data_IF_972399260607
#
_entry.id   IF_972399260607
#
_cell.length_a   1.000
_cell.length_b   1.000
_cell.length_c   1.000
_cell.angle_alpha   90.00
_cell.angle_beta   90.00
_cell.angle_gamma   90.00
#
_symmetry.space_group_name_H-M   'P 1'
#
loop_
_entity.id
_entity.type
_entity.pdbx_description
1 polymer ?
#
# COMPACT_ATOMS: atom_id res chain seq x y z
N UNK A 1 7.40 -1.88 -24.87
CA UNK A 1 6.70 -2.69 -23.76
C UNK A 1 6.72 -2.77 -22.13
N UNK A 2 7.64 -2.63 -21.40
CA UNK A 2 7.77 -2.63 -19.94
C UNK A 2 6.99 -1.56 -19.42
N UNK A 3 7.25 -0.60 -19.96
CA UNK A 3 6.59 0.65 -19.28
C UNK A 3 5.35 0.76 -19.56
N UNK A 4 4.98 0.65 -20.73
CA UNK A 4 3.24 0.13 -21.17
C UNK A 4 2.59 -1.03 -20.09
N UNK A 5 3.33 -1.85 -19.65
CA UNK A 5 3.13 -3.18 -18.49
C UNK A 5 3.10 -2.68 -17.34
N UNK A 6 4.05 -1.51 -17.17
CA UNK A 6 3.96 -0.92 -15.64
C UNK A 6 3.20 0.00 -15.74
N UNK A 7 2.32 0.69 -17.05
CA UNK A 7 1.32 1.56 -16.75
C UNK A 7 0.33 0.78 -16.01
N UNK A 8 -0.12 -0.35 -17.11
CA UNK A 8 -1.27 -1.19 -16.40
C UNK A 8 -1.39 -1.46 -15.34
N UNK A 9 0.09 -2.11 -14.82
CA UNK A 9 -0.16 -2.58 -13.18
C UNK A 9 -0.45 -0.99 -12.31
N UNK A 10 -0.07 -0.27 -12.49
CA UNK A 10 0.12 0.53 -11.91
C UNK A 10 -1.27 1.79 -11.96
N UNK A 11 -2.47 1.03 -12.53
CA UNK A 11 -4.00 0.73 -12.16
C UNK A 11 -4.52 0.40 -11.57
N UNK A 12 -3.76 -0.87 -11.50
CA UNK A 12 -4.00 -1.96 -10.60
C UNK A 12 -3.93 -1.76 -9.18
N UNK A 13 -2.84 -0.94 -9.02
CA UNK A 13 -1.82 -0.28 -7.89
C UNK A 13 -2.79 0.62 -7.10
N UNK A 14 -3.48 1.51 -8.33
CA UNK A 14 -3.96 3.07 -7.94
C UNK A 14 -5.55 2.68 -7.39
N UNK A 15 -5.88 1.34 -8.02
CA UNK A 15 -7.31 0.83 -7.86
C UNK A 15 -7.56 0.00 -6.28
N UNK A 16 -6.61 -0.70 -5.82
CA UNK A 16 -6.16 -0.78 -4.79
C UNK A 16 -6.12 0.49 -3.87
N UNK A 17 -5.16 1.26 -3.88
CA UNK A 17 -4.70 2.68 -3.06
C UNK A 17 -6.61 2.93 -2.84
N UNK A 18 -7.04 3.40 -3.89
CA UNK A 18 -8.56 4.35 -3.33
C UNK A 18 -9.20 3.28 -2.71
N UNK A 19 -9.25 1.83 -2.95
CA UNK A 19 -10.12 1.17 -1.64
C UNK A 19 -9.68 0.92 -0.27
N UNK A 20 -7.98 0.78 -0.29
CA UNK A 20 -7.69 1.29 1.19
C UNK A 20 -8.30 2.51 1.89
N UNK A 21 -7.56 3.78 0.85
CA UNK A 21 -8.02 4.53 1.31
C UNK A 21 -9.34 5.07 1.98
N UNK A 22 -10.05 4.57 1.49
CA UNK A 22 -11.55 4.56 2.29
C UNK A 22 -11.93 3.88 3.51
N UNK A 23 -10.68 3.40 3.23
CA UNK A 23 -10.36 2.57 5.22
C UNK A 23 -9.87 3.25 6.00
N UNK A 24 -8.51 4.08 5.32
CA UNK A 24 -7.80 4.87 5.88
C UNK A 24 -8.96 6.20 6.05
N UNK A 25 -9.81 6.39 5.50
CA UNK A 25 -10.72 8.16 6.00
C UNK A 25 -11.66 7.38 7.10
N UNK A 26 -11.66 6.23 7.00
CA UNK A 26 -12.58 5.88 8.26
C UNK A 26 -11.79 5.46 9.25
N UNK A 27 -10.57 5.18 9.37
CA UNK A 27 -9.97 5.36 10.73
C UNK A 27 -9.37 7.07 11.52
N UNK A 28 -9.15 7.70 10.09
CA UNK A 28 -9.16 9.45 10.12
C UNK A 28 -10.39 9.96 11.21
N UNK A 29 -11.73 9.65 10.65
CA UNK A 29 -12.95 10.18 11.24
C UNK A 29 -13.10 9.56 13.19
N UNK A 30 -12.35 8.53 12.89
CA UNK A 30 -12.76 7.88 14.01
C UNK A 30 -11.92 7.41 15.31
N UNK A 31 -10.44 7.97 14.70
CA UNK A 31 -9.25 8.25 15.38
C UNK A 31 -9.52 9.90 15.85
N UNK A 32 -9.45 10.73 14.88
CA UNK A 32 -10.23 12.22 15.71
C UNK A 32 -11.33 12.26 16.50
N UNK A 33 -12.34 11.52 16.73
CA UNK A 33 -13.53 11.05 17.84
C UNK A 33 -12.60 10.69 18.81
N UNK A 34 -12.26 9.53 19.04
CA UNK A 34 -11.46 9.01 20.26
C UNK A 34 -10.20 10.18 20.54
N UNK A 35 -9.37 11.00 20.12
CA UNK A 35 -9.09 11.58 20.51
C UNK A 35 -9.42 12.99 20.74
N UNK A 36 -10.46 13.49 20.28
CA UNK A 36 -11.05 14.30 21.04
C UNK A 36 -11.93 14.56 22.53
N UNK A 37 -12.28 13.23 22.51
CA UNK A 37 -12.77 12.61 23.99
C UNK A 37 -11.92 12.50 24.84
N UNK A 38 -10.45 12.19 24.50
CA UNK A 38 -9.63 11.77 25.79
C UNK A 38 -9.60 10.09 26.20
N UNK A 39 -10.35 9.50 24.69
CA UNK A 39 -10.68 8.11 25.07
C UNK A 39 -9.59 7.06 24.81
N UNK A 40 -8.87 6.76 25.54
CA UNK A 40 -7.74 5.90 24.80
C UNK A 40 -7.89 4.36 24.77
N UNK A 41 -9.19 4.06 25.52
CA UNK A 41 -9.50 2.46 25.04
C UNK A 41 -10.83 2.63 23.48
N UNK A 42 -10.92 4.25 23.68
CA UNK A 42 -11.52 3.84 22.15
C UNK A 42 -10.97 4.02 20.80
N UNK A 43 -9.56 4.78 21.33
CA UNK A 43 -8.98 4.95 20.43
C UNK A 43 -7.84 4.02 19.64
N UNK A 44 -7.57 2.46 21.22
CA UNK A 44 -7.36 1.75 20.33
C UNK A 44 -8.02 0.64 19.89
N UNK A 45 -9.25 0.51 20.65
CA UNK A 45 -10.62 -0.38 19.95
C UNK A 45 -10.74 -0.19 18.10
N UNK A 46 -10.98 1.38 17.89
CA UNK A 46 -11.15 2.03 16.86
C UNK A 46 -9.77 1.93 16.01
N UNK A 47 -8.70 1.98 16.08
CA UNK A 47 -7.53 1.47 15.20
C UNK A 47 -7.52 -0.27 15.17
N UNK A 48 -7.69 -0.93 16.02
CA UNK A 48 -7.76 -2.72 16.35
C UNK A 48 -9.39 -3.12 15.19
N UNK A 49 -10.17 -2.60 15.04
CA UNK A 49 -11.09 -2.94 14.09
C UNK A 49 -11.06 -2.07 12.60
N UNK A 50 -10.34 -0.93 12.23
CA UNK A 50 -9.92 -0.50 11.40
C UNK A 50 -9.06 -1.59 10.53
N UNK A 51 -7.99 -1.69 11.42
CA UNK A 51 -6.96 -3.12 10.93
C UNK A 51 -7.78 -4.34 10.42
N UNK A 52 -8.47 -4.90 11.41
CA UNK A 52 -8.82 -6.09 10.82
C UNK A 52 -9.86 -5.99 9.67
N UNK A 53 -10.40 -5.00 9.49
CA UNK A 53 -11.45 -5.21 8.45
C UNK A 53 -10.37 -4.46 7.26
N UNK A 54 -9.69 -3.69 7.42
CA UNK A 54 -8.53 -3.19 5.98
C UNK A 54 -7.79 -4.59 5.77
N UNK A 55 -7.16 -5.74 6.77
CA UNK A 55 -6.79 -6.89 6.12
C UNK A 55 -7.49 -7.88 5.81
N UNK A 56 -8.91 -8.02 6.19
CA UNK A 56 -9.78 -8.74 5.70
C UNK A 56 -10.25 -8.18 3.67
N UNK A 57 -10.12 -6.95 3.88
CA UNK A 57 -10.24 -6.69 2.23
C UNK A 57 -8.62 -6.46 1.61
N UNK A 58 -7.49 -6.50 1.98
CA UNK A 58 -6.46 -6.83 1.45
C UNK A 58 -6.82 -8.08 0.89
N UNK A 59 -6.98 -8.89 1.97
CA UNK A 59 -6.51 -10.45 1.57
C UNK A 59 -7.73 -11.03 0.56
N UNK A 60 -9.09 -10.44 0.65
CA UNK A 60 -9.55 -10.09 -0.37
C UNK A 60 -9.09 -9.56 -1.92
N UNK A 61 -9.25 -8.62 -2.14
CA UNK A 61 -8.06 -8.04 -3.33
C UNK A 61 -7.39 -8.95 -3.70
N UNK A 62 -6.41 -9.51 -2.61
CA UNK A 62 -5.16 -10.21 -3.15
C UNK A 62 -5.44 -11.64 -4.30
N UNK A 63 -6.82 -12.58 -3.08
CA UNK A 63 -7.51 -13.47 -3.98
C UNK A 63 -7.79 -13.18 -5.13
N UNK A 64 -9.12 -11.62 -5.61
CA UNK A 64 -9.01 -11.47 -6.62
C UNK A 64 -8.18 -11.26 -7.61
N UNK A 65 -6.86 -10.34 -7.63
CA UNK A 65 -6.10 -10.07 -8.35
C UNK A 65 -5.58 -11.57 -8.90
N UNK A 66 -5.07 -12.89 -7.75
CA UNK A 66 -5.07 -14.42 -8.22
C UNK A 66 -5.37 -15.00 -9.15
N UNK A 67 -6.88 -14.82 -8.97
CA UNK A 67 -8.10 -15.11 -9.49
C UNK A 67 -8.30 -14.51 -10.90
N UNK A 68 -8.54 -13.29 -10.67
CA UNK A 68 -9.04 -12.50 -12.32
C UNK A 68 -8.03 -11.74 -12.90
N UNK A 69 -7.04 -11.23 -12.12
CA UNK A 69 -5.50 -10.59 -12.60
C UNK A 69 -4.85 -10.88 -14.35
N UNK A 70 -5.02 -11.78 -14.72
CA UNK A 70 -5.03 -12.09 -16.23
C UNK A 70 -6.35 -11.62 -17.20
N UNK A 71 -7.67 -11.93 -16.85
CA UNK A 71 -8.54 -11.92 -17.72
C UNK A 71 -8.55 -10.31 -17.32
N UNK A 72 -8.22 -9.33 -15.79
CA UNK A 72 -8.47 -7.75 -16.02
C UNK A 72 -7.22 -7.50 -16.67
N UNK A 73 -6.34 -7.57 -16.94
CA UNK A 73 -4.78 -7.33 -18.24
C UNK A 73 -5.43 -7.79 -19.80
N UNK A 74 -6.16 -8.21 -19.68
CA UNK A 74 -6.56 -8.92 -20.82
C UNK A 74 -7.47 -7.86 -21.39
N UNK A 75 -8.61 -7.50 -20.65
CA UNK A 75 -9.36 -6.29 -20.76
C UNK A 75 -8.79 -4.74 -21.07
N UNK A 76 -7.60 -4.87 -20.29
CA UNK A 76 -7.01 -3.34 -20.35
C UNK A 76 -5.93 -3.25 -21.24
N UNK A 77 -5.70 -4.20 -22.23
CA UNK A 77 -5.08 -4.00 -23.82
C UNK A 77 -4.92 -5.06 -24.69
N UNK A 78 -5.40 -4.77 -25.46
CA UNK A 78 -5.30 -5.40 -26.90
C UNK A 78 -3.72 -6.46 -27.45
N UNK A 79 -2.38 -5.28 -26.84
CA UNK A 79 -0.97 -5.60 -27.55
C UNK A 79 -0.84 -6.67 -26.52
N UNK A 80 -0.33 -8.06 -27.51
CA UNK A 80 0.34 -9.21 -26.24
C UNK A 80 1.14 -8.80 -26.12
N UNK A 81 2.31 -7.98 -26.59
CA UNK A 81 3.80 -7.85 -25.59
C UNK A 81 3.59 -7.23 -24.37
N UNK A 82 2.74 -6.23 -24.37
CA UNK A 82 2.79 -5.17 -23.09
C UNK A 82 1.84 -6.43 -21.76
N UNK A 83 0.76 -7.13 -22.52
CA UNK A 83 -0.25 -8.30 -22.05
C UNK A 83 1.18 -9.18 -21.08
N UNK A 84 1.38 -10.32 -21.93
CA UNK A 84 2.65 -11.09 -21.66
C UNK A 84 3.56 -10.22 -20.49
N UNK A 85 4.28 -8.77 -20.92
CA UNK A 85 5.27 -8.55 -19.61
C UNK A 85 3.86 -8.15 -18.60
N UNK A 86 3.07 -7.59 -18.85
CA UNK A 86 2.35 -7.50 -17.67
C UNK A 86 1.94 -8.98 -16.33
N UNK A 87 1.19 -10.14 -16.80
CA UNK A 87 1.51 -11.11 -16.49
C UNK A 87 2.49 -11.76 -15.82
N UNK A 88 3.69 -11.12 -16.62
CA UNK A 88 5.22 -11.76 -15.38
C UNK A 88 5.38 -10.92 -14.03
N UNK A 89 4.76 -9.61 -14.16
CA UNK A 89 4.66 -8.56 -13.06
C UNK A 89 3.50 -8.60 -12.04
N UNK A 90 2.70 -9.30 -12.09
CA UNK A 90 1.33 -9.45 -11.80
C UNK A 90 1.07 -10.07 -10.47
N UNK A 91 2.46 -11.21 -9.73
CA UNK A 91 2.75 -11.35 -8.87
C UNK A 91 3.18 -10.34 -7.61
N UNK A 92 3.60 -8.87 -8.42
CA UNK A 92 3.85 -8.12 -7.51
C UNK A 92 2.52 -7.08 -7.02
N UNK A 93 1.43 -7.38 -7.72
CA UNK A 93 0.13 -7.18 -7.64
C UNK A 93 -0.90 -7.94 -7.05
N UNK A 94 -0.70 -9.32 -6.64
CA UNK A 94 -1.17 -10.41 -5.42
C UNK A 94 -0.74 -9.84 -4.48
N UNK A 95 0.59 -9.85 -3.75
CA UNK A 95 1.00 -9.56 -2.83
C UNK A 95 1.01 -8.05 -2.24
N UNK A 96 0.60 -7.26 -3.22
CA UNK A 96 1.10 -5.59 -2.86
C UNK A 96 -0.60 -5.29 -1.63
N UNK A 97 -1.43 -5.71 -2.10
CA UNK A 97 -2.46 -5.40 -0.85
C UNK A 97 -2.38 -5.53 0.32
N UNK A 98 -1.81 -6.62 0.68
CA UNK A 98 -1.28 -7.29 1.67
C UNK A 98 -0.15 -6.67 2.87
N UNK A 99 0.78 -6.23 2.09
CA UNK A 99 2.10 -5.38 2.08
C UNK A 99 1.32 -3.82 2.91
N UNK A 100 1.03 -3.09 1.55
CA UNK A 100 0.39 -1.91 1.68
C UNK A 100 -0.81 -1.42 2.67
N UNK A 101 -1.55 -2.45 3.05
CA UNK A 101 -2.71 -2.22 4.17
C UNK A 101 -1.98 -1.45 5.22
N UNK A 102 -1.02 -1.68 6.00
CA UNK A 102 -0.64 -1.12 7.05
C UNK A 102 -0.43 0.40 7.05
N UNK A 103 0.98 0.56 5.79
CA UNK A 103 1.15 2.14 5.75
C UNK A 103 -0.47 2.84 5.52
N UNK A 104 -1.11 2.07 4.41
CA UNK A 104 -2.38 3.13 4.47
C UNK A 104 -3.60 3.29 5.29
N UNK A 105 -3.56 2.68 6.14
CA UNK A 105 -4.22 2.38 7.70
C UNK A 105 -3.39 3.83 8.34
N UNK A 106 -2.11 3.55 8.47
CA UNK A 106 -1.46 4.86 9.54
C UNK A 106 -1.70 6.01 8.85
N UNK A 107 -1.71 6.03 7.75
CA UNK A 107 -1.68 7.65 7.32
C UNK A 107 -3.50 7.61 7.41
N UNK A 108 -4.61 7.51 7.51
CA UNK A 108 -5.31 7.63 8.50
C UNK A 108 -5.62 7.49 10.18
N UNK A 109 -5.05 7.08 10.84
CA UNK A 109 -4.76 7.16 11.79
C UNK A 109 -3.73 8.66 12.55
N UNK A 110 -2.66 8.60 11.42
CA UNK A 110 -2.07 9.95 11.79
C UNK A 110 -2.33 11.00 11.21
N UNK A 111 -3.64 11.44 10.45
CA UNK A 111 -3.90 12.30 10.07
C UNK A 111 -5.29 12.72 11.27
N UNK A 112 -6.11 11.97 11.24
CA UNK A 112 -7.06 11.62 12.79
C UNK A 112 -6.59 12.45 13.91
N UNK A 113 -4.77 12.16 14.14
CA UNK A 113 -4.43 12.34 15.14
C UNK A 113 -3.50 13.61 15.34
N UNK A 114 -3.68 13.94 14.13
CA UNK A 114 -3.27 15.10 13.90
C UNK A 114 -1.58 15.46 13.72
N UNK A 115 -1.10 14.56 13.63
CA UNK A 115 0.23 14.16 14.02
C UNK A 115 0.49 13.95 12.35
N UNK A 116 0.66 14.77 11.44
CA UNK A 116 0.89 14.69 9.97
C UNK A 116 2.30 14.82 9.94
N UNK A 117 3.09 15.51 10.88
CA UNK A 117 4.50 15.33 10.23
C UNK A 117 5.38 14.55 10.86
N UNK A 118 5.04 13.49 11.12
CA UNK A 118 5.43 12.32 11.60
C UNK A 118 5.27 11.16 10.42
N UNK A 119 3.77 11.24 9.30
CA UNK A 119 3.26 10.59 8.69
C UNK A 119 4.89 11.03 7.26
N UNK A 120 4.72 12.37 7.36
CA UNK A 120 5.68 12.96 6.26
C UNK A 120 6.88 12.60 6.71
N UNK A 121 7.97 12.50 7.88
CA UNK A 121 8.93 12.33 8.18
C UNK A 121 9.39 10.69 7.85
N UNK A 122 8.42 10.05 7.93
CA UNK A 122 8.76 8.26 7.38
C UNK A 122 8.26 8.17 6.17
N UNK A 123 7.42 8.84 5.81
CA UNK A 123 7.36 8.66 4.12
C UNK A 123 8.33 9.06 3.39
N UNK A 124 9.34 10.29 4.03
CA UNK A 124 10.37 10.80 3.09
C UNK A 124 11.98 10.22 3.53
N UNK A 125 11.94 9.70 4.75
CA UNK A 125 12.38 8.83 5.36
C UNK A 125 13.03 6.76 4.61
N UNK A 126 11.39 6.88 4.41
CA UNK A 126 11.72 5.57 3.96
C UNK A 126 11.58 5.59 2.18
N UNK A 127 11.64 7.09 1.73
CA UNK A 127 11.58 7.19 0.32
C UNK A 127 13.20 7.38 -0.25
N UNK A 128 14.18 8.09 0.91
CA UNK A 128 15.24 8.38 0.35
C UNK A 128 16.18 7.16 1.13
N UNK A 129 16.14 6.50 2.04
CA UNK A 129 17.25 6.22 2.58
C UNK A 129 16.73 4.73 2.32
N UNK A 130 15.16 3.91 2.08
CA UNK A 130 15.19 2.63 1.67
C UNK A 130 14.43 2.34 0.11
N UNK A 131 13.61 3.41 -0.21
CA UNK A 131 13.44 3.14 -1.54
C UNK A 131 15.23 3.13 -2.53
N UNK A 132 15.55 4.51 -2.58
CA UNK A 132 15.96 4.75 -3.54
C UNK A 132 17.45 4.48 -3.74
N UNK A 133 18.29 3.74 -2.11
CA UNK A 133 18.84 2.66 -2.18
C UNK A 133 18.47 1.20 -2.58
N UNK A 134 17.50 0.39 -2.03
CA UNK A 134 16.90 -0.10 -2.56
C UNK A 134 16.97 -0.64 -4.04
N UNK A 135 16.47 0.65 -4.88
CA UNK A 135 16.35 0.80 -6.27
C UNK A 135 17.51 0.03 -6.96
N UNK A 136 18.64 1.67 -6.47
CA UNK A 136 20.10 1.31 -7.39
C UNK A 136 20.61 -0.07 -6.88
N UNK A 137 20.42 -1.02 -6.08
CA UNK A 137 20.93 -2.13 -5.40
C UNK A 137 20.17 -3.21 -6.26
N UNK A 138 19.13 -3.32 -6.80
CA UNK A 138 18.40 -3.88 -6.92
C UNK A 138 17.76 -3.78 -8.42
N UNK A 139 18.72 -3.12 -9.60
CA UNK A 139 18.97 -2.16 -10.56
C UNK A 139 19.39 -3.19 -11.74
N UNK A 140 20.02 -4.58 -11.33
CA UNK A 140 20.29 -5.49 -12.22
C UNK A 140 19.65 -6.81 -12.33
N UNK A 141 18.51 -6.53 -11.77
CA UNK A 141 17.20 -7.49 -11.62
C UNK A 141 16.26 -6.58 -12.61
N UNK A 142 16.21 -5.59 -13.37
CA UNK A 142 15.57 -5.05 -14.33
C UNK A 142 14.35 -4.46 -13.89
N UNK A 143 13.17 -4.86 -14.19
CA UNK A 143 11.91 -4.18 -13.95
C UNK A 143 11.31 -5.25 -12.41
N UNK A 144 11.29 -6.57 -12.22
CA UNK A 144 11.15 -7.35 -10.55
C UNK A 144 12.28 -6.41 -9.76
N UNK A 145 13.29 -5.64 -9.94
CA UNK A 145 14.11 -4.63 -8.78
C UNK A 145 13.34 -3.59 -8.63
N UNK A 146 12.24 -3.19 -9.61
CA UNK A 146 11.73 -2.07 -9.49
C UNK A 146 10.36 -2.55 -8.25
N UNK A 147 9.99 -3.52 -8.22
CA UNK A 147 8.56 -4.14 -7.95
C UNK A 147 9.14 -3.99 -6.77
N UNK A 148 10.57 -4.56 -6.47
CA UNK A 148 11.05 -5.27 -5.48
C UNK A 148 11.18 -4.26 -4.12
N UNK A 149 11.71 -3.20 -5.01
CA UNK A 149 12.10 -1.91 -4.18
C UNK A 149 11.08 -1.41 -3.69
N UNK A 150 10.01 -1.19 -4.57
CA UNK A 150 8.53 -0.73 -4.56
C UNK A 150 8.35 -1.29 -2.78
N UNK A 151 7.81 -2.98 -2.85
CA UNK A 151 7.35 -3.48 -1.90
C UNK A 151 7.99 -3.26 -0.81
N UNK A 152 9.98 -3.20 -1.00
CA UNK A 152 10.47 -2.93 0.70
C UNK A 152 10.19 -1.49 0.72
N UNK A 153 9.97 -0.54 0.08
CA UNK A 153 8.92 0.82 0.82
C UNK A 153 8.19 0.90 1.64
N UNK A 154 7.30 0.12 0.66
CA UNK A 154 5.67 -0.05 1.48
C UNK A 154 6.13 -0.34 2.98
N UNK A 155 6.94 -1.59 3.07
CA UNK A 155 6.71 -2.29 4.45
C UNK A 155 7.57 -1.17 5.41
N UNK A 156 8.90 -0.73 4.28
CA UNK A 156 9.96 -0.41 5.38
C UNK A 156 8.66 1.38 5.79
N UNK A 157 7.33 1.63 5.16
CA UNK A 157 7.02 3.39 5.79
C UNK A 157 6.02 2.21 6.76
N UNK A 158 5.19 1.78 6.59
CA UNK A 158 4.03 0.77 7.57
C UNK A 158 4.85 0.84 9.06
N UNK A 159 6.35 0.23 8.98
CA UNK A 159 6.71 -0.09 10.05
C UNK A 159 7.45 0.99 10.71
N UNK A 160 7.87 1.80 9.87
CA UNK A 160 8.47 3.19 10.33
C UNK A 160 6.97 4.46 11.03
N UNK A 161 5.89 4.25 10.49
CA UNK A 161 4.53 4.47 11.48
C UNK A 161 4.31 4.05 12.31
N UNK A 162 4.13 2.54 11.86
CA UNK A 162 3.50 1.89 13.61
C UNK A 162 4.74 1.53 14.61
N UNK A 163 6.32 2.32 14.43
CA UNK A 163 7.09 2.67 15.50
C UNK A 163 6.58 3.90 15.90
N UNK A 164 6.62 4.96 14.94
CA UNK A 164 5.79 6.22 15.52
C UNK A 164 4.98 6.46 16.42
N UNK A 165 3.89 5.68 15.73
CA UNK A 165 2.65 5.90 16.99
C UNK A 165 2.78 5.20 18.50
N UNK A 166 3.61 4.18 18.41
CA UNK A 166 4.15 3.58 19.70
C UNK A 166 5.12 4.54 20.30
N UNK A 167 5.12 5.57 20.26
CA UNK A 167 6.09 6.74 21.01
C UNK A 167 4.86 7.59 21.65
#
# INVERSE_FOLDING_TARGET
VILGANAILMNLQNLLAYILDGFAHAAEAMVGKAIGREDQKLLQNTINICLRWSIYIAIFISIFYLIFGKNILQIMTQHEAIKEAAIEYLPWMIISPIISVWSFLYDGVFIGATRSKEMRDAMLGSLFVVFLPSWFLLKPLGNHGLWLAFTIFMISRGVSMYLFYKR
#
